data_IF_426237276066
#
_entry.id   IF_426237276066
#
_cell.length_a   1.000
_cell.length_b   1.000
_cell.length_c   1.000
_cell.angle_alpha   90.00
_cell.angle_beta   90.00
_cell.angle_gamma   90.00
#
_symmetry.space_group_name_H-M   'P 1'
#
loop_
_entity.id
_entity.type
_entity.pdbx_description
1 polymer ?
#
# COMPACT_ATOMS: atom_id res chain seq x y z
N UNK A 1 9.65 -21.64 36.49
CA UNK A 1 9.55 -20.48 36.48
C UNK A 1 9.22 -20.05 35.11
N UNK A 2 7.87 -19.12 36.13
CA UNK A 2 7.06 -18.54 34.53
C UNK A 2 7.36 -17.31 34.12
N UNK A 3 7.54 -17.33 33.19
CA UNK A 3 7.66 -15.87 32.25
C UNK A 3 6.79 -15.42 31.92
N UNK A 4 5.85 -14.68 32.70
CA UNK A 4 4.64 -13.93 32.36
C UNK A 4 5.13 -13.01 31.24
N UNK A 5 4.53 -12.91 30.29
CA UNK A 5 4.94 -11.89 29.13
C UNK A 5 4.36 -10.96 30.04
N UNK A 6 5.59 -10.00 30.15
CA UNK A 6 5.08 -7.99 30.23
C UNK A 6 4.82 -7.68 28.55
N UNK A 7 3.34 -7.20 28.61
CA UNK A 7 3.31 -6.63 27.98
C UNK A 7 3.44 -5.01 28.11
N UNK A 8 4.44 -4.50 28.22
CA UNK A 8 5.01 -2.93 28.52
C UNK A 8 5.42 -3.16 27.48
N UNK A 9 4.92 -1.76 26.78
CA UNK A 9 5.42 -1.35 25.71
C UNK A 9 4.43 -1.53 24.31
N UNK A 10 3.17 -0.73 24.14
CA UNK A 10 2.50 -0.20 23.08
C UNK A 10 1.55 0.59 23.43
N UNK A 11 1.74 1.89 24.37
CA UNK A 11 0.95 3.04 24.47
C UNK A 11 1.42 4.29 24.20
N UNK A 12 2.54 4.15 22.47
CA UNK A 12 3.13 5.06 22.31
C UNK A 12 3.07 5.06 20.40
N UNK A 13 2.39 4.26 20.36
CA UNK A 13 1.73 4.60 18.76
C UNK A 13 0.70 5.54 18.74
N UNK A 14 1.41 6.91 19.29
CA UNK A 14 0.38 8.34 18.56
C UNK A 14 0.27 8.18 17.09
N UNK A 15 -0.70 7.77 16.53
CA UNK A 15 -1.08 8.09 15.63
C UNK A 15 -0.44 8.90 14.61
N UNK A 16 0.73 8.20 13.84
CA UNK A 16 1.99 8.50 13.03
C UNK A 16 0.73 9.74 12.08
N UNK A 17 0.81 10.98 11.32
CA UNK A 17 0.12 11.14 10.30
C UNK A 17 0.54 9.94 8.95
N UNK A 18 -0.59 9.78 8.74
CA UNK A 18 -0.68 8.37 7.37
C UNK A 18 0.25 9.09 6.46
N UNK A 19 1.30 8.91 6.12
CA UNK A 19 1.91 9.19 5.18
C UNK A 19 1.68 9.10 4.00
N UNK A 20 1.35 10.03 2.90
CA UNK A 20 0.33 9.65 1.64
C UNK A 20 1.17 8.83 0.73
N UNK A 21 1.00 7.28 0.87
CA UNK A 21 1.05 6.58 -0.10
C UNK A 21 2.09 7.11 -1.32
N UNK A 22 3.17 6.98 -1.51
CA UNK A 22 3.62 7.56 -2.88
C UNK A 22 3.36 6.55 -3.92
N UNK A 23 3.17 7.21 -5.00
CA UNK A 23 2.83 6.76 -6.36
C UNK A 23 3.85 5.71 -6.85
N UNK A 24 3.15 4.32 -7.20
CA UNK A 24 3.91 3.04 -7.34
C UNK A 24 4.49 3.60 -8.81
N UNK A 25 4.46 4.18 -9.52
CA UNK A 25 4.62 4.35 -11.31
C UNK A 25 3.52 3.00 -12.29
N UNK A 26 2.52 2.47 -11.35
CA UNK A 26 2.00 1.91 -12.01
C UNK A 26 0.85 1.90 -12.03
N UNK A 27 0.22 2.24 -13.30
CA UNK A 27 -1.43 3.13 -12.61
C UNK A 27 -2.19 2.17 -12.35
N UNK A 28 -2.54 0.55 -13.31
CA UNK A 28 -3.26 -0.11 -12.33
C UNK A 28 -2.77 -0.21 -10.78
N UNK A 29 -1.69 -0.23 -10.32
CA UNK A 29 -1.39 -0.59 -8.70
C UNK A 29 -2.10 1.02 -8.30
N UNK A 30 -1.58 2.13 -8.64
CA UNK A 30 -1.93 3.15 -8.28
C UNK A 30 -3.63 3.09 -7.85
N UNK A 31 -4.25 2.96 -8.76
CA UNK A 31 -5.75 2.78 -9.09
C UNK A 31 -6.10 2.02 -7.34
N UNK A 32 -5.27 0.50 -7.34
CA UNK A 32 -5.98 -0.41 -6.04
C UNK A 32 -5.52 0.38 -4.73
N UNK A 33 -4.61 0.99 -4.89
CA UNK A 33 -4.12 1.75 -3.50
C UNK A 33 -5.40 3.35 -3.19
N UNK A 34 -5.60 3.77 -4.50
CA UNK A 34 -6.89 4.67 -4.12
C UNK A 34 -8.16 4.29 -3.64
N UNK A 35 -8.33 2.88 -4.36
CA UNK A 35 -9.66 2.08 -3.35
C UNK A 35 -9.33 1.69 -1.80
N UNK A 36 -8.28 1.78 -1.60
CA UNK A 36 -8.16 1.27 -0.16
C UNK A 36 -8.03 2.47 1.00
N UNK A 37 -8.28 3.67 0.30
CA UNK A 37 -8.20 5.09 0.58
C UNK A 37 -9.40 5.19 1.73
N UNK A 38 -9.41 5.60 2.84
CA UNK A 38 -10.44 5.77 3.63
C UNK A 38 -11.14 4.16 4.13
N UNK A 39 -10.37 3.22 3.68
CA UNK A 39 -11.06 1.93 4.16
C UNK A 39 -11.29 1.89 5.78
N UNK A 40 -9.99 2.75 6.18
CA UNK A 40 -10.34 2.57 8.10
C UNK A 40 -11.43 3.24 8.98
N UNK A 41 -12.40 4.04 7.54
CA UNK A 41 -13.38 5.05 8.13
C UNK A 41 -14.82 3.90 8.06
N UNK A 42 -14.51 2.68 6.95
CA UNK A 42 -15.66 1.90 7.10
C UNK A 42 -16.12 1.24 7.88
N UNK A 43 -17.12 0.31 7.95
CA UNK A 43 -17.57 -0.52 9.02
C UNK A 43 -16.59 -2.00 8.69
N UNK A 44 -15.91 -2.31 9.95
CA UNK A 44 -15.03 -3.57 9.63
C UNK A 44 -15.97 -4.79 9.11
N UNK A 45 -16.86 -4.61 8.94
CA UNK A 45 -17.51 -6.18 8.09
C UNK A 45 -17.29 -5.75 6.75
N UNK A 46 -17.13 -4.86 5.96
CA UNK A 46 -16.80 -4.65 4.60
C UNK A 46 -15.26 -4.65 4.22
N UNK A 47 -14.23 -4.12 5.19
CA UNK A 47 -12.93 -4.22 4.52
C UNK A 47 -12.35 -5.97 4.02
N UNK A 48 -13.18 -6.94 4.58
CA UNK A 48 -12.62 -8.15 3.68
C UNK A 48 -13.47 -7.99 2.16
N UNK A 49 -14.58 -7.76 1.87
CA UNK A 49 -14.78 -7.37 0.70
C UNK A 49 -14.03 -6.75 -0.17
N UNK A 50 -13.29 -5.74 0.38
CA UNK A 50 -12.92 -4.44 -0.38
C UNK A 50 -11.02 -5.28 -0.10
N UNK A 51 -10.64 -5.73 1.00
CA UNK A 51 -9.38 -6.44 0.60
C UNK A 51 -9.29 -7.35 -0.52
N UNK A 52 -10.32 -8.59 -0.47
CA UNK A 52 -10.74 -9.46 -1.90
C UNK A 52 -10.18 -8.89 -2.86
N UNK A 53 -11.24 -7.71 -3.42
CA UNK A 53 -11.21 -7.05 -4.24
C UNK A 53 -10.07 -6.40 -5.19
N UNK A 54 -9.19 -5.83 -3.91
CA UNK A 54 -8.29 -5.55 -4.16
C UNK A 54 -7.05 -6.47 -4.44
N UNK A 55 -6.85 -7.67 -3.84
CA UNK A 55 -5.92 -8.97 -3.92
C UNK A 55 -5.63 -8.94 -5.70
N UNK A 56 -7.31 -9.46 -5.58
CA UNK A 56 -7.75 -10.15 -7.11
C UNK A 56 -7.29 -8.98 -8.74
N UNK A 57 -7.29 -7.46 -7.75
CA UNK A 57 -7.37 -6.43 -8.96
C UNK A 57 -5.33 -6.73 -9.19
N UNK A 58 -5.12 -6.93 -8.04
CA UNK A 58 -3.77 -6.74 -7.50
C UNK A 58 -2.74 -7.33 -8.53
N UNK A 59 -3.92 -8.86 -8.49
CA UNK A 59 -2.97 -9.70 -8.98
C UNK A 59 -3.29 -9.92 -10.64
N UNK A 60 -4.63 -9.68 -11.07
CA UNK A 60 -4.09 -8.86 -12.43
C UNK A 60 -3.10 -8.12 -12.99
N UNK A 61 -3.11 -7.08 -12.56
CA UNK A 61 -2.01 -5.83 -13.00
C UNK A 61 -0.52 -6.55 -12.69
N UNK A 62 -0.31 -7.31 -11.93
CA UNK A 62 1.11 -7.67 -11.59
C UNK A 62 1.24 -9.33 -12.43
N UNK A 63 0.27 -10.10 -13.20
CA UNK A 63 0.29 -11.10 -13.91
C UNK A 63 0.31 -10.34 -15.53
N UNK A 64 -0.05 -9.07 -15.58
CA UNK A 64 -0.03 -8.37 -16.89
C UNK A 64 1.22 -8.22 -17.51
N UNK A 65 1.85 -8.45 -18.74
CA UNK A 65 2.90 -8.63 -19.43
C UNK A 65 3.47 -6.66 -19.33
N UNK A 66 4.72 -6.50 -18.48
CA UNK A 66 4.87 -5.08 -18.13
C UNK A 66 5.31 -4.54 -19.79
N UNK A 67 4.67 -3.62 -20.01
CA UNK A 67 4.83 -3.13 -21.33
C UNK A 67 5.99 -2.11 -20.91
N UNK A 68 6.62 -1.30 -22.40
CA UNK A 68 7.88 -0.97 -22.51
C UNK A 68 8.29 -0.11 -21.58
N UNK A 69 9.27 -0.44 -20.46
CA UNK A 69 9.58 0.51 -19.53
C UNK A 69 9.56 2.33 -20.32
N UNK A 70 9.53 3.39 -19.58
CA UNK A 70 9.53 4.20 -20.47
C UNK A 70 11.14 4.74 -20.23
N UNK A 71 11.75 5.15 -21.18
CA UNK A 71 13.21 5.72 -20.95
C UNK A 71 13.24 6.39 -19.57
N UNK A 72 14.68 5.76 -18.87
CA UNK A 72 15.37 6.57 -18.24
C UNK A 72 15.59 8.27 -18.59
N UNK A 73 14.81 9.11 -18.28
CA UNK A 73 15.31 10.43 -18.23
C UNK A 73 16.88 10.49 -18.48
N UNK A 74 17.02 10.97 -19.05
CA UNK A 74 19.00 10.86 -19.89
C UNK A 74 19.34 12.11 -18.63
N UNK A 75 20.35 11.93 -18.07
CA UNK A 75 20.62 12.30 -16.68
C UNK A 75 21.36 13.75 -17.53
N UNK A 76 21.39 14.81 -17.05
CA UNK A 76 22.07 16.18 -17.69
C UNK A 76 23.03 16.19 -17.23
N UNK A 77 23.67 16.99 -18.71
CA UNK A 77 25.31 17.14 -18.95
C UNK A 77 25.55 17.86 -17.69
N UNK A 78 26.80 17.11 -17.33
CA UNK A 78 27.50 17.64 -16.03
C UNK A 78 28.46 18.44 -17.19
N UNK A 79 28.28 19.59 -17.34
CA UNK A 79 29.71 20.68 -17.80
C UNK A 79 30.55 20.98 -16.97
#
# INVERSE_FOLDING_TARGET
MSISPSYDSADESAEQPLETVAPTGNGAVDVVLESLAGLAERPVAEHVAVFEQAHEQLRSALDAPAGPKPPAVPAPPVG
#
